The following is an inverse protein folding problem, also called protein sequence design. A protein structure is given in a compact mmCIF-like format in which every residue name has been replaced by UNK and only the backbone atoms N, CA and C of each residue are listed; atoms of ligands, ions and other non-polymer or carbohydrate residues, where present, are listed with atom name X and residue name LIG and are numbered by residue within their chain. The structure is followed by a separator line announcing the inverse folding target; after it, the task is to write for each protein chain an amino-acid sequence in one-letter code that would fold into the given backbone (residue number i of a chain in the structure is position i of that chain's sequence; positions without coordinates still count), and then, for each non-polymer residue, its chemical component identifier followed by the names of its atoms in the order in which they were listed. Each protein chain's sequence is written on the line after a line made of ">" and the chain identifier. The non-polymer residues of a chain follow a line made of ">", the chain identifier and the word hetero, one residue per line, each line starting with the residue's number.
data_IF_998595486204
#
_entry.id   IF_998595486204
#
_cell.length_a   1.000
_cell.length_b   1.000
_cell.length_c   1.000
_cell.angle_alpha   90.00
_cell.angle_beta   90.00
_cell.angle_gamma   90.00
#
_symmetry.space_group_name_H-M   'P 1'
#
loop_
_entity.id
_entity.type
_entity.pdbx_description
1 polymer ?
#
# COMPACT_ATOMS: atom_id res chain seq x y z
N UNK A 1 2.91 -25.74 62.90
CA UNK A 1 1.73 -24.68 61.71
C UNK A 1 2.34 -23.60 61.35
N UNK A 2 3.06 -23.24 60.44
CA UNK A 2 4.08 -21.85 60.42
C UNK A 2 3.10 -21.87 59.05
N UNK A 3 2.37 -20.49 59.39
CA UNK A 3 2.11 -19.23 58.21
C UNK A 3 2.94 -18.52 57.32
N UNK A 4 2.88 -18.76 56.01
CA UNK A 4 3.96 -17.72 54.92
C UNK A 4 3.50 -16.70 54.79
N UNK A 5 3.75 -15.63 54.95
CA UNK A 5 3.05 -14.37 54.91
C UNK A 5 3.28 -14.15 53.36
N UNK A 6 1.76 -13.51 52.67
CA UNK A 6 1.59 -12.85 51.38
C UNK A 6 2.31 -11.98 50.76
N UNK A 7 3.00 -12.40 49.99
CA UNK A 7 3.98 -11.81 48.72
C UNK A 7 2.79 -10.44 48.32
N UNK A 8 2.62 -9.61 48.57
CA UNK A 8 1.87 -7.98 48.46
C UNK A 8 2.45 -8.35 46.71
N UNK A 9 1.84 -8.41 45.62
CA UNK A 9 2.14 -8.28 44.08
C UNK A 9 2.01 -6.72 44.12
N UNK A 10 3.62 -6.39 43.64
CA UNK A 10 3.76 -5.14 43.39
C UNK A 10 3.21 -5.24 42.12
N UNK A 11 2.46 -4.03 41.84
CA UNK A 11 2.00 -3.65 40.26
C UNK A 11 2.20 -2.90 39.85
N UNK A 12 3.71 -3.92 38.79
CA UNK A 12 4.32 -3.49 38.03
C UNK A 12 3.96 -2.03 36.75
N UNK A 13 2.24 -2.37 36.71
CA UNK A 13 1.80 -1.68 35.81
C UNK A 13 1.17 0.11 36.50
N UNK A 14 1.41 -0.34 37.70
CA UNK A 14 1.08 1.51 38.48
C UNK A 14 2.57 1.50 38.48
N UNK A 15 3.54 0.91 38.58
CA UNK A 15 5.07 1.77 38.61
C UNK A 15 5.30 2.35 37.32
N UNK A 16 5.21 2.09 36.26
CA UNK A 16 5.86 2.19 35.24
C UNK A 16 4.70 3.51 34.45
N UNK A 17 3.18 3.45 34.74
CA UNK A 17 2.06 4.54 34.81
C UNK A 17 2.39 5.88 35.70
N UNK A 18 2.90 5.38 37.12
CA UNK A 18 3.51 6.84 37.75
C UNK A 18 4.74 7.03 37.45
N UNK A 19 5.39 6.39 37.30
CA UNK A 19 7.13 6.92 36.52
C UNK A 19 6.61 8.53 35.82
N UNK A 20 7.20 8.84 36.75
CA UNK A 20 6.99 10.56 35.75
C UNK A 20 8.48 10.41 35.33
N UNK A 21 8.17 10.63 33.54
CA UNK A 21 9.07 10.54 32.71
C UNK A 21 9.32 12.25 32.56
N UNK A 22 9.99 12.83 33.48
CA UNK A 22 10.95 14.03 33.49
C UNK A 22 10.89 14.30 31.95
N UNK A 23 10.55 13.84 31.35
CA UNK A 23 11.14 14.46 29.48
C UNK A 23 12.21 13.53 29.37
N UNK A 24 13.39 13.56 30.17
CA UNK A 24 14.59 13.37 29.48
C UNK A 24 14.27 11.20 29.34
N UNK A 25 14.31 10.75 28.04
CA UNK A 25 14.73 8.90 27.83
C UNK A 25 15.77 9.12 27.83
N UNK A 26 16.17 8.62 28.64
CA UNK A 26 18.19 8.18 28.85
C UNK A 26 18.58 7.26 27.70
N UNK A 27 19.51 7.80 27.05
CA UNK A 27 20.23 7.25 25.68
C UNK A 27 19.44 7.95 24.23
N UNK A 28 18.24 9.18 24.51
CA UNK A 28 17.75 10.09 23.59
C UNK A 28 18.66 10.40 22.62
N UNK A 29 19.33 11.33 23.40
CA UNK A 29 21.23 11.92 22.87
C UNK A 29 22.46 11.37 22.10
N UNK A 30 22.41 9.86 23.05
CA UNK A 30 23.47 8.92 22.56
C UNK A 30 22.77 8.16 21.02
N UNK A 31 21.36 8.06 20.89
CA UNK A 31 21.02 7.66 19.13
C UNK A 31 21.31 8.98 18.48
N UNK A 32 20.84 10.17 18.97
CA UNK A 32 21.03 11.24 18.23
C UNK A 32 22.65 11.51 17.52
N UNK A 33 23.69 11.29 18.49
CA UNK A 33 24.97 11.37 18.08
C UNK A 33 25.16 10.02 17.44
N UNK A 34 24.39 8.88 17.52
CA UNK A 34 24.48 7.58 16.54
C UNK A 34 24.03 8.15 15.06
N UNK A 35 23.25 8.49 14.80
CA UNK A 35 22.44 8.75 13.61
C UNK A 35 23.21 10.12 13.10
N UNK A 36 24.30 10.75 13.56
CA UNK A 36 24.86 11.79 13.40
C UNK A 36 26.54 11.34 12.78
N UNK A 37 26.34 10.49 13.53
CA UNK A 37 28.27 10.17 13.35
C UNK A 37 27.83 8.97 12.76
N UNK A 38 26.82 8.55 11.39
CA UNK A 38 26.48 8.20 10.51
C UNK A 38 27.07 8.25 9.25
N UNK A 39 28.13 8.72 8.47
CA UNK A 39 28.38 9.85 7.65
C UNK A 39 27.96 8.63 6.08
N UNK A 40 26.75 9.61 5.56
CA UNK A 40 26.27 9.30 4.70
C UNK A 40 27.28 8.61 3.62
N UNK A 41 27.90 7.33 3.45
CA UNK A 41 28.16 6.66 2.77
C UNK A 41 27.29 6.05 1.83
N UNK A 42 26.59 7.03 1.11
CA UNK A 42 26.29 5.63 0.02
C UNK A 42 27.07 6.99 -1.82
N UNK A 43 27.70 6.27 -2.86
CA UNK A 43 27.62 6.06 -4.19
C UNK A 43 29.12 6.82 -4.45
N UNK A 44 30.23 6.65 -4.33
CA UNK A 44 31.18 6.90 -4.83
C UNK A 44 31.67 5.80 -6.02
N UNK A 45 30.83 5.85 -7.09
CA UNK A 45 31.13 5.25 -8.50
C UNK A 45 32.41 6.29 -8.85
N UNK A 46 33.86 5.84 -8.97
CA UNK A 46 34.43 6.58 -9.94
C UNK A 46 34.22 5.93 -11.41
N UNK A 47 33.58 6.62 -12.32
CA UNK A 47 34.09 6.35 -13.48
C UNK A 47 34.24 8.05 -13.83
N UNK A 48 35.61 8.04 -14.47
CA UNK A 48 35.74 9.17 -15.00
C UNK A 48 35.07 9.82 -16.30
N UNK A 49 34.92 10.96 -16.32
CA UNK A 49 35.05 12.08 -17.76
C UNK A 49 33.22 12.04 -18.30
N UNK A 50 33.28 13.52 -17.78
CA UNK A 50 32.16 14.49 -18.52
C UNK A 50 31.43 15.70 -18.06
N UNK A 51 31.42 16.64 -18.33
CA UNK A 51 31.69 17.86 -17.49
C UNK A 51 29.65 18.24 -18.26
N UNK A 52 28.69 17.47 -17.52
CA UNK A 52 27.63 17.94 -17.53
C UNK A 52 26.83 18.83 -16.82
N UNK A 53 26.45 20.17 -17.51
CA UNK A 53 25.97 21.59 -16.40
C UNK A 53 24.88 20.65 -15.40
N UNK A 54 24.74 21.95 -14.04
CA UNK A 54 24.06 21.37 -13.15
C UNK A 54 22.60 21.60 -13.72
N UNK A 55 21.76 20.33 -13.79
CA UNK A 55 20.35 19.39 -13.94
C UNK A 55 19.46 20.65 -13.13
N UNK A 56 18.73 21.66 -13.54
CA UNK A 56 18.04 22.08 -12.49
C UNK A 56 17.26 21.59 -11.86
N UNK A 57 16.99 21.62 -10.84
CA UNK A 57 15.99 20.78 -10.19
C UNK A 57 14.59 21.49 -10.51
N UNK A 58 14.05 20.48 -11.45
CA UNK A 58 12.17 20.99 -11.51
C UNK A 58 11.77 20.07 -10.25
N UNK A 59 11.34 21.23 -9.78
CA UNK A 59 10.79 21.36 -8.80
C UNK A 59 9.22 20.41 -9.14
N UNK A 60 9.33 19.43 -8.87
CA UNK A 60 8.24 18.38 -9.10
C UNK A 60 6.85 18.65 -8.46
N UNK A 61 6.19 19.35 -9.19
CA UNK A 61 4.44 19.84 -8.91
C UNK A 61 3.97 18.83 -8.11
N UNK A 62 3.54 18.42 -6.86
CA UNK A 62 2.77 17.60 -6.43
C UNK A 62 1.59 17.31 -6.73
N UNK A 63 2.19 16.26 -7.69
CA UNK A 63 0.86 15.35 -8.64
C UNK A 63 -0.34 15.15 -7.20
N UNK A 64 -1.35 15.90 -7.64
CA UNK A 64 -2.54 15.80 -6.84
C UNK A 64 -3.17 14.21 -6.73
N UNK A 65 -2.70 13.21 -5.75
CA UNK A 65 -3.30 12.08 -5.70
C UNK A 65 -4.60 11.66 -5.77
N UNK A 66 -4.84 11.40 -6.65
CA UNK A 66 -6.34 10.94 -6.76
C UNK A 66 -6.67 9.55 -5.51
N UNK A 67 -7.60 10.61 -4.66
CA UNK A 67 -8.31 9.92 -3.78
C UNK A 67 -8.81 8.49 -3.95
N UNK A 68 -8.36 7.63 -3.68
CA UNK A 68 -8.58 5.95 -3.94
C UNK A 68 -10.02 5.34 -2.90
N UNK A 69 -10.43 5.31 -3.22
CA UNK A 69 -11.97 4.54 -2.28
C UNK A 69 -11.31 3.14 -2.35
N UNK A 70 -11.15 2.26 -1.53
CA UNK A 70 -11.42 0.94 -1.04
C UNK A 70 -12.23 0.23 -1.15
N UNK A 71 -13.56 -0.91 -1.59
CA UNK A 71 -14.14 -1.60 -1.49
C UNK A 71 -14.21 -3.21 -1.58
N UNK A 72 -14.53 -3.78 -0.70
CA UNK A 72 -14.49 -5.44 -0.61
C UNK A 72 -15.99 -6.10 -0.89
N UNK A 73 -15.90 -6.42 -2.22
CA UNK A 73 -17.02 -6.96 -2.42
C UNK A 73 -17.01 -9.10 -3.12
N UNK A 74 -17.90 -9.16 -2.08
CA UNK A 74 -18.25 -11.06 -2.28
C UNK A 74 -18.58 -11.38 -4.03
N UNK A 75 -17.43 -12.36 -4.38
CA UNK A 75 -17.69 -12.55 -5.65
C UNK A 75 -17.85 -14.11 -5.35
N UNK A 76 -18.90 -14.68 -6.31
CA UNK A 76 -18.72 -16.76 -6.37
C UNK A 76 -17.51 -16.99 -6.77
N UNK A 77 -17.43 -18.54 -6.17
CA UNK A 77 -15.90 -18.74 -6.37
C UNK A 77 -15.67 -19.27 -7.87
N UNK A 78 -16.65 -19.55 -8.57
CA UNK A 78 -16.76 -19.96 -9.88
C UNK A 78 -16.11 -18.34 -10.54
N UNK A 79 -16.75 -17.14 -10.32
CA UNK A 79 -16.23 -15.96 -10.85
C UNK A 79 -15.03 -15.88 -10.27
N UNK A 80 -14.59 -16.36 -9.02
CA UNK A 80 -13.03 -16.14 -8.93
C UNK A 80 -12.18 -16.22 -9.15
N UNK A 81 -12.48 -17.87 -9.83
CA UNK A 81 -11.64 -18.80 -10.77
C UNK A 81 -11.56 -18.36 -11.69
N UNK A 82 -12.40 -18.45 -12.75
CA UNK A 82 -12.32 -17.18 -13.52
C UNK A 82 -11.90 -16.28 -14.41
N UNK A 83 -11.63 -15.26 -12.99
CA UNK A 83 -10.82 -14.10 -12.71
C UNK A 83 -9.31 -14.44 -12.81
N UNK A 84 -9.16 -15.69 -12.25
CA UNK A 84 -7.53 -16.02 -12.14
C UNK A 84 -7.12 -16.81 -13.27
N UNK A 85 -7.91 -17.43 -14.40
CA UNK A 85 -7.47 -17.80 -15.60
C UNK A 85 -7.56 -16.65 -16.20
N UNK A 86 -8.32 -15.60 -16.58
CA UNK A 86 -8.49 -14.04 -17.06
C UNK A 86 -7.27 -13.80 -16.79
N UNK A 87 -6.84 -14.00 -15.65
CA UNK A 87 -5.22 -13.38 -15.27
C UNK A 87 -3.77 -13.53 -15.95
N UNK A 88 -3.81 -15.33 -15.81
CA UNK A 88 -2.72 -15.55 -16.75
C UNK A 88 -2.63 -15.59 -17.87
N UNK A 89 -4.05 -15.42 -18.84
CA UNK A 89 -4.18 -15.50 -20.23
C UNK A 89 -3.97 -13.84 -20.19
N UNK A 90 -4.40 -12.90 -19.35
CA UNK A 90 -3.97 -11.30 -19.85
C UNK A 90 -2.37 -11.04 -20.05
N UNK A 91 -1.96 -11.70 -18.51
CA UNK A 91 -0.49 -11.94 -19.03
C UNK A 91 0.39 -12.35 -19.57
N UNK A 92 -0.12 -13.64 -20.25
CA UNK A 92 -0.05 -14.24 -21.63
C UNK A 92 0.29 -13.25 -23.01
N UNK A 93 -0.66 -12.35 -22.86
CA UNK A 93 -0.72 -11.09 -23.89
C UNK A 93 0.06 -10.07 -23.84
N UNK A 94 0.54 -9.91 -22.64
CA UNK A 94 1.48 -8.91 -22.33
C UNK A 94 2.77 -8.72 -22.22
N UNK A 95 3.65 -7.75 -22.58
CA UNK A 95 5.12 -8.03 -23.02
C UNK A 95 5.91 -8.46 -21.29
N UNK A 96 6.75 -9.07 -21.35
CA UNK A 96 7.86 -9.48 -20.24
C UNK A 96 7.97 -8.53 -19.18
N UNK A 97 7.73 -6.64 -19.30
CA UNK A 97 8.01 -6.09 -18.85
C UNK A 97 7.17 -5.21 -17.81
N UNK A 98 5.19 -5.62 -18.22
CA UNK A 98 4.33 -5.31 -17.82
C UNK A 98 3.29 -6.36 -17.72
N UNK A 99 3.98 -7.32 -17.38
CA UNK A 99 2.97 -8.39 -16.53
C UNK A 99 2.14 -7.97 -15.55
N UNK A 100 3.18 -7.17 -14.31
CA UNK A 100 2.97 -7.05 -13.49
C UNK A 100 1.53 -6.04 -13.31
N UNK A 101 0.93 -5.34 -14.49
CA UNK A 101 0.23 -4.84 -14.35
C UNK A 101 -1.09 -5.57 -14.45
N UNK A 102 -1.33 -6.97 -14.91
CA UNK A 102 -1.95 -7.56 -14.72
C UNK A 102 -2.58 -8.40 -13.47
N UNK A 103 -2.90 -7.23 -12.50
CA UNK A 103 -3.63 -7.18 -10.61
C UNK A 103 -5.53 -8.12 -11.29
N UNK A 104 -5.98 -8.74 -10.34
CA UNK A 104 -7.06 -9.14 -10.00
C UNK A 104 -7.85 -8.02 -9.75
N UNK A 105 -7.53 -7.07 -8.92
CA UNK A 105 -7.65 -6.04 -8.79
C UNK A 105 -8.23 -4.66 -9.85
N UNK A 106 -6.96 -4.64 -10.85
CA UNK A 106 -6.96 -3.73 -11.72
C UNK A 106 -7.70 -4.84 -13.38
N UNK A 107 -7.77 -5.99 -13.16
CA UNK A 107 -8.56 -6.51 -14.30
C UNK A 107 -10.40 -5.97 -13.73
N UNK A 108 -10.84 -6.28 -12.92
CA UNK A 108 -12.02 -6.07 -12.12
C UNK A 108 -12.12 -4.49 -12.27
N UNK A 109 -11.25 -3.57 -12.14
CA UNK A 109 -11.91 -1.89 -12.12
C UNK A 109 -11.44 -1.67 -13.58
N UNK A 110 -10.91 -2.14 -14.68
CA UNK A 110 -11.02 -2.07 -16.03
C UNK A 110 -11.76 -2.51 -16.25
N UNK A 111 -13.08 -3.31 -15.98
CA UNK A 111 -14.44 -4.31 -16.39
C UNK A 111 -15.04 -3.44 -16.46
N UNK A 112 -15.33 -2.63 -14.99
CA UNK A 112 -16.29 -1.75 -14.58
C UNK A 112 -16.14 -0.77 -14.98
N UNK A 113 -14.91 0.19 -15.45
CA UNK A 113 -14.80 1.05 -16.26
C UNK A 113 -15.65 0.80 -17.78
N UNK A 114 -14.94 -0.09 -18.40
CA UNK A 114 -15.70 -0.15 -19.52
C UNK A 114 -17.15 -0.73 -19.86
N UNK A 115 -17.64 -1.38 -18.91
CA UNK A 115 -18.91 -1.42 -18.97
C UNK A 115 -20.01 0.44 -18.24
N UNK A 116 -19.24 0.97 -17.24
CA UNK A 116 -19.78 2.05 -16.93
C UNK A 116 -19.69 3.05 -18.61
N UNK A 117 -18.78 3.00 -19.15
CA UNK A 117 -18.41 3.69 -20.49
C UNK A 117 -19.38 3.46 -21.48
N UNK A 118 -19.81 1.99 -21.35
CA UNK A 118 -20.81 1.23 -22.69
C UNK A 118 -21.94 1.51 -21.78
N UNK A 119 -22.55 1.98 -20.67
CA UNK A 119 -23.77 2.25 -19.77
C UNK A 119 -24.22 3.52 -20.40
N UNK A 120 -22.96 4.66 -20.22
CA UNK A 120 -23.40 5.88 -20.58
C UNK A 120 -23.54 6.00 -21.89
N UNK A 121 -22.60 5.44 -23.09
CA UNK A 121 -22.96 5.34 -24.77
C UNK A 121 -24.29 4.74 -24.83
N UNK A 122 -24.55 3.84 -24.89
CA UNK A 122 -26.17 2.53 -24.94
C UNK A 122 -27.13 3.18 -23.86
N UNK A 123 -26.56 3.71 -22.78
CA UNK A 123 -28.16 3.78 -21.81
C UNK A 123 -28.71 2.08 -21.43
N UNK A 124 -30.06 1.95 -21.71
CA UNK A 124 -31.07 1.38 -21.70
C UNK A 124 -31.29 0.45 -22.71
N UNK A 125 -31.01 0.71 -23.47
CA UNK A 125 -30.03 -0.43 -24.94
C UNK A 125 -28.75 -1.23 -24.51
N UNK A 126 -28.08 -0.58 -23.52
CA UNK A 126 -27.29 -1.85 -22.89
C UNK A 126 -27.44 -3.16 -22.56
N UNK A 127 -26.87 -4.25 -23.10
CA UNK A 127 -27.31 -5.72 -22.98
C UNK A 127 -27.30 -5.99 -21.94
N UNK A 128 -25.88 -5.37 -21.19
CA UNK A 128 -26.16 -5.04 -19.26
C UNK A 128 -27.20 -5.13 -18.54
N UNK A 129 -28.04 -3.75 -18.74
CA UNK A 129 -29.01 -3.17 -18.79
C UNK A 129 -30.22 -4.22 -18.95
N UNK A 130 -30.23 -4.84 -19.98
CA UNK A 130 -31.14 -5.23 -20.43
C UNK A 130 -31.23 -6.80 -19.59
N UNK A 131 -30.28 -7.54 -19.67
CA UNK A 131 -30.09 -8.67 -18.84
C UNK A 131 -30.33 -8.38 -17.29
N UNK A 132 -30.04 -7.45 -16.25
CA UNK A 132 -30.42 -7.17 -15.30
C UNK A 132 -31.93 -7.17 -15.06
N UNK A 133 -32.52 -6.24 -16.11
CA UNK A 133 -34.23 -5.96 -16.07
C UNK A 133 -34.99 -7.00 -16.43
N UNK A 134 -34.10 -8.54 -17.05
CA UNK A 134 -34.90 -9.50 -17.79
C UNK A 134 -34.70 -10.51 -16.04
N UNK A 135 -33.79 -10.23 -15.48
CA UNK A 135 -33.78 -11.18 -13.74
C UNK A 135 -34.87 -10.60 -12.82
N UNK A 136 -35.89 -10.59 -13.30
CA UNK A 136 -36.99 -10.02 -12.09
C UNK A 136 -37.91 -11.03 -12.38
#
# INVERSE_FOLDING_TARGET
>A
MNEIPAEKNKDILADILNARHDGKIRGLDELTALIHAVPEADVRTKKRGVLSKPAVKREAKPSKKKVKHKTTHYLTEDVFSELGEAKETIKNFLPKGRKSKATKSGIVESAVKVLLEEFELKGKKSYLVQELLKKK
#
